data_IF_798527987775
#
_entry.id   IF_798527987775
#
_cell.length_a   1.000
_cell.length_b   1.000
_cell.length_c   1.000
_cell.angle_alpha   90.00
_cell.angle_beta   90.00
_cell.angle_gamma   90.00
#
_symmetry.space_group_name_H-M   'P 1'
#
loop_
_entity.id
_entity.type
_entity.pdbx_description
1 polymer ?
#
# COMPACT_ATOMS: atom_id res chain seq x y z
N UNK A 1 12.25 12.79 -7.62
CA UNK A 1 11.42 11.70 -7.98
C UNK A 1 12.37 10.90 -7.14
N UNK A 2 11.40 9.87 -6.70
CA UNK A 2 11.80 8.30 -6.59
C UNK A 2 12.55 7.61 -8.21
N UNK A 3 13.75 6.67 -7.85
CA UNK A 3 14.11 6.03 -8.86
C UNK A 3 13.09 4.91 -9.87
N UNK A 4 13.31 4.82 -10.80
CA UNK A 4 12.87 3.12 -11.41
C UNK A 4 13.63 1.78 -10.84
N UNK A 5 14.52 1.83 -9.75
CA UNK A 5 14.74 0.94 -9.62
C UNK A 5 16.34 0.29 -10.43
N UNK A 6 17.03 -0.61 -10.11
CA UNK A 6 18.15 -0.65 -10.96
C UNK A 6 17.96 -1.86 -12.06
N UNK A 7 16.95 -2.53 -12.01
CA UNK A 7 16.95 -3.39 -12.86
C UNK A 7 14.97 -3.18 -13.40
N UNK A 8 14.56 -3.10 -15.10
CA UNK A 8 13.22 -2.83 -15.92
C UNK A 8 13.48 -4.03 -16.50
N UNK A 9 12.02 -4.51 -16.29
CA UNK A 9 11.56 -5.77 -16.94
C UNK A 9 11.08 -5.39 -18.16
N UNK A 10 11.65 -6.25 -19.53
CA UNK A 10 11.15 -6.12 -21.30
C UNK A 10 9.52 -4.96 -20.82
N UNK A 11 8.88 -6.08 -20.60
CA UNK A 11 8.10 -5.93 -21.23
C UNK A 11 7.29 -4.34 -20.98
N UNK A 12 7.89 -3.55 -19.98
CA UNK A 12 7.75 -2.18 -19.58
C UNK A 12 7.57 -1.51 -20.64
N UNK A 13 8.12 -1.54 -21.97
CA UNK A 13 7.94 -0.90 -23.31
C UNK A 13 7.28 -1.83 -24.45
N UNK A 14 6.91 -2.65 -23.93
CA UNK A 14 5.82 -3.46 -24.54
C UNK A 14 4.37 -2.93 -24.46
N UNK A 15 4.14 -2.65 -23.32
CA UNK A 15 2.79 -2.26 -22.01
C UNK A 15 2.83 -1.24 -22.64
N UNK A 16 3.42 0.05 -22.81
CA UNK A 16 3.34 1.36 -23.11
C UNK A 16 2.97 1.08 -24.61
N UNK A 17 3.23 0.48 -25.67
CA UNK A 17 3.48 0.97 -27.02
C UNK A 17 2.28 0.32 -27.18
N UNK A 18 1.48 -0.87 -26.33
CA UNK A 18 0.04 -1.24 -26.12
C UNK A 18 -0.77 -0.31 -25.81
N UNK A 19 -0.46 0.45 -24.48
CA UNK A 19 -1.57 1.24 -24.32
C UNK A 19 -1.85 2.30 -25.21
N UNK A 20 -0.50 2.99 -25.92
CA UNK A 20 -0.70 4.09 -27.04
C UNK A 20 -1.21 3.69 -27.82
N UNK A 21 -1.25 2.27 -28.52
CA UNK A 21 -2.69 1.62 -29.23
C UNK A 21 -3.99 1.58 -29.35
N UNK A 22 -4.21 1.96 -27.68
CA UNK A 22 -5.40 1.91 -27.28
C UNK A 22 -5.96 3.58 -27.47
N UNK A 23 -5.18 4.34 -27.52
CA UNK A 23 -5.27 6.45 -27.33
C UNK A 23 -5.18 6.48 -25.95
N UNK A 24 -4.42 5.99 -25.09
CA UNK A 24 -3.76 6.38 -24.09
C UNK A 24 -2.42 7.02 -24.19
N UNK A 25 -2.24 8.07 -23.92
CA UNK A 25 -0.85 8.78 -24.62
C UNK A 25 -0.20 8.57 -23.49
N UNK A 26 1.43 8.42 -23.48
CA UNK A 26 2.46 8.13 -22.89
C UNK A 26 2.90 9.77 -22.79
N UNK A 27 3.27 9.82 -21.25
CA UNK A 27 3.63 10.71 -20.30
C UNK A 27 5.05 10.85 -19.54
N UNK A 28 5.63 11.62 -19.52
CA UNK A 28 6.54 11.76 -18.75
C UNK A 28 6.51 11.59 -17.26
N UNK A 29 5.45 12.36 -16.89
CA UNK A 29 5.12 11.86 -15.35
C UNK A 29 3.81 12.27 -15.28
N UNK A 30 2.83 10.78 -14.47
CA UNK A 30 1.64 10.78 -14.54
C UNK A 30 1.38 11.60 -13.06
N UNK A 31 2.60 11.74 -12.38
CA UNK A 31 2.09 11.92 -11.20
C UNK A 31 3.03 13.31 -10.73
N UNK A 32 2.20 14.16 -11.59
CA UNK A 32 2.46 15.22 -12.15
C UNK A 32 0.93 16.29 -10.87
N UNK A 33 0.24 15.46 -10.52
CA UNK A 33 -1.05 16.06 -9.89
C UNK A 33 -1.87 16.59 -11.07
N UNK A 34 -1.92 16.46 -12.19
CA UNK A 34 -2.84 16.65 -12.82
C UNK A 34 -3.21 15.21 -13.97
N UNK A 35 -2.08 14.66 -14.10
CA UNK A 35 -2.94 13.42 -15.18
C UNK A 35 -4.23 12.48 -14.74
N UNK A 36 -4.83 12.09 -15.42
CA UNK A 36 -6.74 11.51 -15.44
C UNK A 36 -6.27 10.73 -15.92
N UNK A 37 -6.09 10.60 -17.23
CA UNK A 37 -5.61 9.66 -18.90
C UNK A 37 -4.13 9.71 -19.05
N UNK A 38 -3.27 8.65 -18.81
CA UNK A 38 -2.03 8.78 -19.48
C UNK A 38 -1.09 7.52 -18.91
N UNK A 39 -0.16 6.62 -19.66
CA UNK A 39 0.77 6.11 -19.55
C UNK A 39 2.14 6.22 -18.84
N UNK A 40 3.08 5.65 -18.19
CA UNK A 40 3.73 6.44 -17.67
C UNK A 40 5.03 4.89 -17.08
N UNK A 41 6.08 5.26 -17.55
CA UNK A 41 6.67 3.96 -16.80
C UNK A 41 6.93 4.22 -15.04
N UNK A 42 6.46 3.12 -14.41
CA UNK A 42 6.24 3.11 -13.22
C UNK A 42 7.13 3.81 -12.35
N UNK A 43 7.45 4.48 -11.57
CA UNK A 43 8.32 4.65 -10.49
C UNK A 43 8.47 3.95 -9.42
N UNK A 44 9.26 3.82 -8.84
CA UNK A 44 9.40 3.02 -7.37
C UNK A 44 10.05 3.50 -5.77
N UNK A 45 9.70 3.37 -4.88
CA UNK A 45 10.49 3.28 -3.65
C UNK A 45 11.28 2.65 -3.28
N UNK A 46 12.25 2.80 -4.34
CA UNK A 46 13.97 1.78 -4.15
C UNK A 46 15.04 3.33 -4.20
N UNK A 47 15.73 2.70 -3.17
CA UNK A 47 17.19 3.98 -3.71
C UNK A 47 17.36 3.37 -4.25
N UNK A 48 18.19 3.42 -6.06
CA UNK A 48 18.91 3.37 -6.79
C UNK A 48 20.62 2.69 -6.46
N UNK A 49 21.02 3.76 -5.77
CA UNK A 49 22.72 3.97 -5.42
C UNK A 49 22.82 2.34 -4.18
N UNK A 50 21.70 2.57 -3.64
CA UNK A 50 21.72 1.31 -2.44
C UNK A 50 21.42 -0.32 -2.76
N UNK A 51 20.27 0.00 -4.15
CA UNK A 51 19.17 -1.24 -4.40
C UNK A 51 18.56 -1.79 -2.57
N UNK A 52 17.84 -0.91 -2.35
CA UNK A 52 17.51 -0.76 -1.00
C UNK A 52 16.17 -0.30 -1.34
N UNK A 53 14.60 -0.86 -0.63
CA UNK A 53 13.41 -0.49 -0.40
C UNK A 53 14.35 0.87 0.22
N UNK A 54 13.57 1.99 0.14
CA UNK A 54 13.00 3.48 0.91
C UNK A 54 12.14 2.70 1.81
N UNK A 55 12.41 2.79 2.51
CA UNK A 55 10.89 2.56 4.17
C UNK A 55 11.14 4.22 4.77
N UNK A 56 10.08 4.26 5.76
CA UNK A 56 9.90 5.34 6.52
C UNK A 56 10.91 4.98 7.68
N UNK A 57 10.66 4.21 8.54
CA UNK A 57 11.88 3.77 9.48
C UNK A 57 12.98 4.37 9.10
N UNK A 58 14.24 3.64 8.23
CA UNK A 58 15.22 3.97 7.73
C UNK A 58 15.16 5.10 7.06
N UNK A 59 14.32 5.87 6.80
CA UNK A 59 14.24 7.18 6.13
C UNK A 59 14.31 8.07 7.40
N UNK A 60 13.55 8.14 8.30
CA UNK A 60 13.33 8.80 10.15
C UNK A 60 13.79 8.23 11.24
N UNK A 61 14.00 7.34 11.44
CA UNK A 61 13.71 7.03 12.46
C UNK A 61 15.42 6.51 13.36
N UNK A 62 15.63 5.38 12.28
CA UNK A 62 17.21 4.82 12.07
C UNK A 62 18.40 5.55 12.16
N UNK A 63 17.86 6.75 11.59
CA UNK A 63 19.02 7.81 10.92
C UNK A 63 19.27 8.62 12.31
N UNK A 64 17.75 9.18 12.88
CA UNK A 64 17.91 10.48 14.00
C UNK A 64 18.49 9.26 15.30
N UNK A 65 17.91 8.26 15.29
CA UNK A 65 18.66 7.16 16.66
C UNK A 65 20.15 6.99 16.47
N UNK A 66 20.72 7.13 15.44
CA UNK A 66 21.66 6.66 15.40
C UNK A 66 22.57 8.16 15.47
N UNK A 67 22.27 9.39 15.46
CA UNK A 67 23.03 10.56 15.37
C UNK A 67 22.33 11.00 16.80
N UNK A 68 21.13 10.99 17.62
CA UNK A 68 20.92 11.57 18.93
C UNK A 68 20.25 10.61 19.52
N UNK A 69 19.81 10.89 20.84
CA UNK A 69 19.81 10.06 22.27
C UNK A 69 18.61 10.49 22.21
N UNK A 70 17.69 11.33 22.17
CA UNK A 70 16.54 11.81 22.47
C UNK A 70 15.35 10.85 21.67
N UNK A 71 15.05 9.67 20.97
CA UNK A 71 14.56 8.90 20.49
C UNK A 71 14.31 8.05 20.75
N UNK A 72 13.32 7.47 21.52
CA UNK A 72 13.31 5.79 22.02
C UNK A 72 12.08 4.74 21.02
N UNK A 73 12.65 3.67 20.60
CA UNK A 73 12.23 2.80 19.65
C UNK A 73 11.88 2.17 20.49
N UNK A 74 10.04 1.78 20.69
CA UNK A 74 9.77 0.54 21.42
C UNK A 74 9.09 -0.48 20.38
N UNK A 75 9.47 -1.95 20.06
CA UNK A 75 8.73 -2.57 19.49
C UNK A 75 8.24 -3.88 19.66
N UNK A 76 7.37 -4.53 19.47
CA UNK A 76 6.30 -5.65 19.42
C UNK A 76 5.41 -5.66 21.22
N UNK A 77 5.80 -4.39 20.85
CA UNK A 77 4.21 -3.89 21.49
C UNK A 77 3.70 -3.17 21.08
N UNK A 78 1.83 -3.82 21.35
CA UNK A 78 0.70 -3.43 20.77
C UNK A 78 -0.27 -2.21 22.10
N UNK A 79 -0.56 -0.95 21.17
CA UNK A 79 -1.13 -0.35 22.01
C UNK A 79 -2.61 -0.88 22.35
N UNK A 80 -2.55 -0.71 23.79
CA UNK A 80 -4.09 -1.06 24.06
C UNK A 80 -4.92 0.28 24.06
N UNK A 81 -5.01 1.13 24.65
CA UNK A 81 -5.63 2.15 25.04
C UNK A 81 -4.73 3.55 25.53
N UNK A 82 -5.18 4.57 25.40
CA UNK A 82 -4.96 5.84 25.68
C UNK A 82 -5.63 6.20 27.22
N UNK A 83 -4.71 6.75 28.10
CA UNK A 83 -5.29 6.86 29.36
C UNK A 83 -5.35 8.13 29.22
N UNK A 84 -6.64 8.98 29.38
CA UNK A 84 -7.07 10.12 29.45
C UNK A 84 -7.86 10.38 31.37
N UNK A 85 -7.30 11.32 31.91
CA UNK A 85 -6.93 12.08 33.33
C UNK A 85 -7.90 13.42 33.01
N UNK A 86 -8.93 13.88 33.49
CA UNK A 86 -9.50 15.24 33.23
C UNK A 86 -9.48 15.82 32.21
N UNK A 87 -9.88 15.26 30.72
CA UNK A 87 -9.97 15.42 29.53
C UNK A 87 -8.72 15.52 28.78
N UNK A 88 -7.77 15.20 29.81
CA UNK A 88 -6.18 15.46 28.62
C UNK A 88 -5.69 13.73 28.61
N UNK A 89 -4.79 13.46 27.48
CA UNK A 89 -4.44 12.30 27.14
C UNK A 89 -3.10 12.17 28.03
N UNK A 90 -3.11 11.69 29.06
CA UNK A 90 -1.84 11.38 29.64
C UNK A 90 -0.66 10.26 29.68
N UNK A 91 -0.84 9.61 28.86
CA UNK A 91 -0.29 8.32 28.38
C UNK A 91 -1.16 7.06 27.55
N UNK A 92 0.17 6.05 27.53
CA UNK A 92 -0.75 4.74 26.48
C UNK A 92 -0.67 3.76 27.29
N UNK A 93 -1.75 2.79 27.58
CA UNK A 93 -1.30 1.71 28.10
C UNK A 93 -1.16 0.89 26.90
N UNK A 94 0.03 -0.38 27.17
CA UNK A 94 0.01 -1.51 25.97
C UNK A 94 0.35 -2.93 26.52
N UNK A 95 0.37 -3.87 25.41
CA UNK A 95 0.58 -5.31 25.81
C UNK A 95 1.65 -5.68 25.19
N UNK A 96 2.21 -7.05 25.12
CA UNK A 96 2.49 -7.56 24.40
C UNK A 96 1.89 -7.87 23.42
N UNK A 97 2.90 -8.02 21.72
CA UNK A 97 2.14 -8.33 20.32
C UNK A 97 1.95 -9.48 20.45
N UNK A 98 2.55 -11.24 21.44
CA UNK A 98 2.13 -12.00 21.38
C UNK A 98 1.90 -12.48 22.47
N UNK A 99 0.90 -13.27 22.95
CA UNK A 99 0.68 -12.95 25.07
C UNK A 99 1.71 -14.36 25.05
N UNK A 100 2.35 -13.66 26.43
CA UNK A 100 3.28 -14.85 26.69
C UNK A 100 3.02 -15.23 28.01
N UNK A 101 2.57 -16.47 27.52
CA UNK A 101 2.20 -17.35 29.31
C UNK A 101 0.69 -18.36 28.69
N UNK A 102 0.79 -19.30 29.88
CA UNK A 102 -0.53 -20.00 29.71
C UNK A 102 -1.23 -19.87 30.67
N UNK A 103 -0.95 -18.50 31.51
CA UNK A 103 -2.09 -17.81 32.36
C UNK A 103 -2.82 -16.71 31.34
N UNK A 104 -3.79 -16.43 31.94
CA UNK A 104 -4.96 -15.72 31.16
C UNK A 104 -4.49 -14.26 31.51
N UNK A 105 -3.69 -13.85 32.38
CA UNK A 105 -3.08 -12.18 32.91
C UNK A 105 -2.03 -11.57 31.93
N UNK A 106 -2.16 -10.98 30.35
CA UNK A 106 -1.51 -10.33 29.71
C UNK A 106 -0.29 -9.20 30.40
N UNK A 107 1.06 -9.21 30.62
CA UNK A 107 1.68 -7.91 31.07
C UNK A 107 1.57 -6.65 30.90
N UNK A 108 0.52 -5.74 30.98
CA UNK A 108 0.42 -4.71 30.69
C UNK A 108 1.23 -3.46 31.26
N UNK A 109 1.37 -2.65 30.23
CA UNK A 109 3.10 -1.63 30.72
C UNK A 109 1.92 -0.19 30.21
N UNK A 110 2.41 0.87 31.24
CA UNK A 110 1.75 2.27 30.76
C UNK A 110 3.02 3.21 30.39
N UNK A 111 2.99 3.81 29.67
CA UNK A 111 4.02 5.00 29.27
C UNK A 111 2.61 6.47 29.27
N UNK A 112 3.60 7.41 29.79
CA UNK A 112 3.36 8.56 30.07
C UNK A 112 3.91 9.90 29.25
N UNK A 113 2.62 10.75 28.86
CA UNK A 113 3.54 11.75 28.14
C UNK A 113 3.25 13.08 28.47
N UNK A 114 3.97 13.48 28.41
CA UNK A 114 4.19 15.30 29.32
C UNK A 114 3.52 15.85 28.46
N UNK A 115 3.64 15.88 27.45
CA UNK A 115 3.21 17.14 25.99
C UNK A 115 2.32 16.82 24.91
N UNK A 116 2.51 15.25 24.02
CA UNK A 116 1.61 15.07 23.55
C UNK A 116 1.27 13.66 23.05
N UNK A 117 0.50 12.88 23.06
CA UNK A 117 0.14 11.94 22.22
C UNK A 117 -0.46 11.83 20.87
N UNK A 118 -0.07 10.95 19.98
CA UNK A 118 -0.67 10.81 18.49
C UNK A 118 -0.47 10.01 18.29
N UNK A 119 -1.67 9.24 17.73
CA UNK A 119 -2.22 7.98 17.07
C UNK A 119 -2.05 8.10 15.44
N UNK A 120 -0.91 7.20 15.31
CA UNK A 120 -0.52 6.77 13.99
C UNK A 120 -0.41 5.05 13.75
N UNK A 121 -0.96 3.90 14.15
CA UNK A 121 -1.81 3.17 13.99
C UNK A 121 -2.24 2.25 13.02
N UNK A 122 -2.67 3.49 12.15
CA UNK A 122 -3.29 3.31 10.63
C UNK A 122 -4.38 2.99 10.40
N UNK A 123 -5.43 2.99 9.41
CA UNK A 123 -6.92 3.45 9.11
C UNK A 123 -7.79 2.16 10.13
N UNK A 124 -7.27 1.09 9.71
CA UNK A 124 -7.43 -0.03 10.59
C UNK A 124 -7.58 -0.62 12.21
N UNK A 125 -6.27 0.08 12.81
CA UNK A 125 -6.08 -0.12 14.16
C UNK A 125 -6.25 1.64 14.93
N UNK A 126 -6.15 2.47 14.68
CA UNK A 126 -6.67 3.25 15.28
C UNK A 126 -7.81 3.89 15.58
N UNK A 127 -9.03 3.84 15.38
CA UNK A 127 -10.00 3.59 15.59
C UNK A 127 -10.53 2.69 16.50
N UNK A 128 -9.24 1.66 16.56
CA UNK A 128 -10.28 0.86 17.75
C UNK A 128 -9.24 1.24 19.05
N UNK A 129 -8.13 1.81 18.54
CA UNK A 129 -7.51 2.15 19.93
C UNK A 129 -8.12 3.30 20.53
N UNK A 130 -8.97 4.44 19.62
CA UNK A 130 -9.52 5.66 20.09
C UNK A 130 -11.29 4.90 20.56
N UNK A 131 -11.68 3.81 20.34
CA UNK A 131 -13.39 3.22 20.77
C UNK A 131 -12.89 2.59 22.07
N UNK A 132 -11.17 1.82 22.48
CA UNK A 132 -10.55 1.41 23.60
C UNK A 132 -10.54 2.37 24.77
N UNK A 133 -10.30 3.25 24.30
CA UNK A 133 -9.70 4.78 24.91
C UNK A 133 -11.09 5.46 25.62
N UNK A 134 -12.19 5.05 25.12
CA UNK A 134 -13.73 5.58 25.61
C UNK A 134 -14.31 6.79 24.35
N UNK A 135 -13.43 6.68 23.06
CA UNK A 135 -13.49 7.70 22.12
C UNK A 135 -14.36 7.20 20.93
N UNK A 136 -15.43 7.55 20.57
CA UNK A 136 -16.58 6.74 19.69
C UNK A 136 -17.79 6.90 20.00
N UNK A 137 -18.66 6.20 18.92
CA UNK A 137 -20.18 5.81 19.62
C UNK A 137 -20.39 5.47 20.59
N UNK A 138 -21.38 6.76 21.61
CA UNK A 138 -21.30 6.11 22.83
C UNK A 138 -22.50 4.83 23.29
N UNK A 139 -23.44 4.91 22.55
CA UNK A 139 -24.36 3.20 22.32
C UNK A 139 -23.23 2.36 22.17
N UNK A 140 -22.63 2.54 20.84
CA UNK A 140 -21.65 1.21 20.18
C UNK A 140 -20.59 0.80 21.40
N UNK A 141 -20.12 2.07 22.43
CA UNK A 141 -19.19 1.72 23.69
C UNK A 141 -19.36 0.59 24.76
N UNK A 142 -21.39 1.24 25.11
CA UNK A 142 -21.49 0.91 26.11
C UNK A 142 -22.00 -0.77 25.88
N UNK A 143 -22.38 -0.88 24.61
CA UNK A 143 -22.74 -2.33 24.29
C UNK A 143 -21.47 -3.39 24.24
N UNK A 144 -20.22 -2.97 24.34
CA UNK A 144 -18.81 -3.89 24.74
C UNK A 144 -18.43 -3.28 25.78
N UNK A 145 -18.89 -2.78 26.71
CA UNK A 145 -18.31 -2.55 28.12
C UNK A 145 -17.56 -1.73 28.58
N UNK A 146 -17.53 -0.81 27.56
CA UNK A 146 -16.36 0.43 27.53
C UNK A 146 -17.40 1.93 27.97
N UNK A 147 -16.63 2.43 28.78
CA UNK A 147 -17.24 3.73 29.46
C UNK A 147 -17.12 4.69 28.47
N UNK A 148 -18.00 5.37 27.99
CA UNK A 148 -17.88 7.06 26.72
C UNK A 148 -17.23 7.94 27.87
N UNK A 149 -15.88 8.23 27.17
CA UNK A 149 -15.57 9.59 27.30
C UNK A 149 -15.81 10.67 26.73
N UNK A 150 -15.71 10.28 25.37
CA UNK A 150 -16.18 11.68 24.20
C UNK A 150 -17.58 10.62 23.41
N UNK A 151 -18.30 10.56 23.00
CA UNK A 151 -19.34 10.78 22.11
C UNK A 151 -18.73 11.35 20.68
N UNK A 152 -18.21 10.27 19.86
CA UNK A 152 -17.77 10.67 18.59
C UNK A 152 -18.41 9.62 17.02
N UNK A 153 -19.07 9.52 17.18
CA UNK A 153 -19.56 8.39 16.32
C UNK A 153 -18.84 7.98 14.57
N UNK A 154 -18.27 8.86 14.50
CA UNK A 154 -17.81 8.98 13.18
C UNK A 154 -16.53 7.91 13.52
N UNK A 155 -15.89 7.69 14.67
CA UNK A 155 -14.73 6.95 14.68
C UNK A 155 -14.82 5.32 14.13
N UNK A 156 -14.31 5.32 13.07
CA UNK A 156 -14.23 3.73 12.36
C UNK A 156 -15.76 3.59 11.58
N UNK A 157 -16.05 4.53 11.39
CA UNK A 157 -17.10 4.70 10.07
C UNK A 157 -16.38 5.74 9.07
N UNK A 158 -16.85 5.80 7.65
CA UNK A 158 -16.37 6.51 6.32
C UNK A 158 -15.11 5.31 6.20
N UNK A 159 -14.81 4.36 6.20
CA UNK A 159 -13.72 3.33 5.49
C UNK A 159 -14.11 3.47 4.01
N UNK A 160 -12.79 3.82 3.34
CA UNK A 160 -12.46 3.50 1.86
C UNK A 160 -11.00 2.70 1.73
N UNK A 161 -11.56 2.35 0.67
CA UNK A 161 -10.05 1.98 -0.43
C UNK A 161 -10.20 1.85 -1.71
N UNK A 162 -9.33 1.50 -1.89
CA UNK A 162 -8.99 1.07 -3.58
C UNK A 162 -9.69 -0.17 -3.96
N UNK A 163 -10.76 -0.52 -4.70
CA UNK A 163 -11.08 -2.00 -5.11
C UNK A 163 -10.31 -2.79 -6.28
N UNK A 164 -9.08 -3.81 -5.69
CA UNK A 164 -8.37 -3.82 -6.88
C UNK A 164 -8.67 -5.75 -6.78
N UNK A 165 -8.18 -6.05 -7.86
CA UNK A 165 -8.25 -7.78 -9.04
C UNK A 165 -6.86 -7.68 -9.89
N UNK A 166 -6.43 -8.89 -10.05
CA UNK A 166 -5.95 -9.24 -10.61
C UNK A 166 -5.77 -10.11 -11.89
N UNK A 167 -5.53 -9.96 -13.14
CA UNK A 167 -5.96 -10.70 -14.69
C UNK A 167 -4.52 -11.16 -14.62
N UNK A 168 -4.16 -12.45 -14.77
CA UNK A 168 -2.78 -12.95 -15.50
C UNK A 168 -3.05 -13.36 -16.83
N UNK A 169 -2.08 -12.96 -17.59
CA UNK A 169 -2.02 -13.43 -18.66
C UNK A 169 -0.39 -14.25 -18.84
N UNK A 170 -0.75 -15.29 -19.71
CA UNK A 170 0.35 -16.24 -19.79
C UNK A 170 1.22 -15.44 -21.38
N UNK A 171 2.61 -15.20 -20.95
CA UNK A 171 3.87 -14.92 -22.15
C UNK A 171 4.46 -15.87 -22.48
N UNK A 172 5.08 -15.76 -23.44
CA UNK A 172 6.07 -16.56 -24.00
C UNK A 172 7.21 -17.06 -23.14
N UNK A 173 7.54 -18.45 -23.23
CA UNK A 173 8.48 -19.03 -22.56
C UNK A 173 9.97 -18.44 -22.26
N UNK A 174 10.29 -17.48 -23.16
CA UNK A 174 11.39 -16.84 -22.95
C UNK A 174 11.45 -15.24 -22.63
N UNK A 175 10.19 -14.87 -22.28
CA UNK A 175 10.12 -13.42 -21.79
C UNK A 175 10.41 -13.74 -20.39
N UNK A 176 11.13 -12.45 -19.90
CA UNK A 176 11.60 -12.49 -18.47
C UNK A 176 10.57 -11.68 -17.59
N UNK A 177 10.45 -13.06 -16.51
CA UNK A 177 9.52 -12.87 -15.64
C UNK A 177 9.91 -13.25 -13.79
N UNK A 178 9.39 -12.71 -12.50
CA UNK A 178 9.87 -13.69 -11.82
C UNK A 178 8.85 -14.87 -11.29
N UNK A 179 8.85 -14.91 -11.94
CA UNK A 179 7.93 -16.63 -11.40
C UNK A 179 8.52 -17.74 -11.13
N UNK A 180 9.51 -17.80 -11.64
CA UNK A 180 10.66 -18.84 -10.84
C UNK A 180 11.14 -18.45 -9.49
N UNK A 181 11.33 -17.29 -9.69
CA UNK A 181 12.39 -17.16 -8.84
C UNK A 181 11.15 -16.90 -7.31
N UNK A 182 9.94 -16.75 -7.57
CA UNK A 182 8.66 -16.83 -6.66
C UNK A 182 8.17 -18.20 -6.64
N UNK A 183 8.51 -19.22 -7.12
CA UNK A 183 8.25 -20.42 -6.80
C UNK A 183 9.15 -21.36 -6.36
N UNK A 184 10.02 -20.99 -6.17
CA UNK A 184 11.64 -21.24 -5.22
C UNK A 184 12.31 -22.33 -6.15
N UNK A 185 12.50 -21.34 -7.03
CA UNK A 185 13.76 -22.31 -8.46
C UNK A 185 15.15 -21.42 -8.07
N UNK A 186 15.76 -22.54 -7.33
CA UNK A 186 16.93 -22.51 -6.32
C UNK A 186 17.91 -21.56 -7.39
N UNK A 187 18.26 -22.32 -8.68
CA UNK A 187 19.49 -21.74 -9.48
C UNK A 187 18.81 -19.85 -9.82
N UNK A 188 17.06 -19.80 -10.06
CA UNK A 188 16.91 -18.12 -10.54
C UNK A 188 17.34 -17.45 -8.85
N UNK A 189 16.78 -17.92 -7.94
CA UNK A 189 16.87 -17.19 -6.73
C UNK A 189 18.59 -17.34 -6.03
N UNK A 190 19.28 -18.02 -6.63
CA UNK A 190 20.66 -17.89 -6.09
C UNK A 190 21.52 -16.71 -6.89
N UNK A 191 21.32 -16.68 -8.26
CA UNK A 191 21.81 -15.72 -9.56
C UNK A 191 21.08 -14.21 -8.89
N UNK A 192 19.98 -14.13 -8.81
CA UNK A 192 18.68 -12.85 -8.27
C UNK A 192 19.66 -12.64 -7.21
N UNK A 193 20.27 -12.68 -6.15
CA UNK A 193 20.68 -12.92 -5.05
C UNK A 193 22.16 -12.23 -5.44
N UNK A 194 22.75 -13.26 -5.58
CA UNK A 194 24.34 -13.15 -6.05
C UNK A 194 24.47 -11.72 -6.96
N UNK A 195 24.01 -11.52 -7.75
CA UNK A 195 23.91 -10.27 -8.59
C UNK A 195 23.78 -8.65 -7.85
N UNK A 196 22.42 -8.73 -6.77
CA UNK A 196 22.36 -8.38 -5.73
C UNK A 196 23.32 -7.95 -4.77
N UNK A 197 24.19 -8.98 -4.67
CA UNK A 197 25.25 -8.81 -3.14
C UNK A 197 26.15 -7.82 -3.92
N UNK A 198 26.85 -8.78 -5.37
CA UNK A 198 28.03 -8.08 -6.00
C UNK A 198 27.66 -6.45 -6.46
N UNK A 199 26.64 -6.23 -6.85
CA UNK A 199 26.79 -5.03 -7.51
C UNK A 199 25.77 -4.00 -7.02
N UNK A 200 24.48 -4.97 -6.35
CA UNK A 200 23.50 -4.20 -5.55
C UNK A 200 21.90 -3.63 -6.66
N UNK A 201 22.24 -4.54 -8.15
CA UNK A 201 21.65 -4.71 -9.23
C UNK A 201 20.71 -6.05 -9.18
N UNK A 202 19.94 -6.08 -10.97
CA UNK A 202 19.22 -7.42 -11.31
C UNK A 202 17.62 -7.42 -10.18
N UNK A 203 16.91 -8.39 -10.78
CA UNK A 203 16.04 -8.55 -10.24
C UNK A 203 15.17 -8.24 -9.12
N UNK A 204 16.38 -7.84 -7.92
CA UNK A 204 15.74 -7.38 -6.62
C UNK A 204 15.82 -5.98 -6.06
N UNK A 205 16.07 -5.79 -7.42
CA UNK A 205 16.13 -4.26 -6.92
C UNK A 205 14.92 -3.35 -7.89
N UNK A 206 14.16 -4.35 -8.34
CA UNK A 206 12.56 -3.84 -8.89
C UNK A 206 11.83 -4.68 -8.15
N UNK A 207 10.24 -4.12 -8.31
CA UNK A 207 9.02 -4.86 -8.16
C UNK A 207 8.40 -5.41 -8.85
N UNK A 208 9.15 -5.37 -9.77
CA UNK A 208 8.47 -5.66 -11.26
C UNK A 208 7.38 -5.30 -12.03
N UNK A 209 6.34 -4.04 -10.93
CA UNK A 209 5.83 -3.41 -12.04
C UNK A 209 6.44 -2.18 -12.43
N UNK A 210 6.06 -2.45 -13.65
CA UNK A 210 6.70 -1.61 -14.56
C UNK A 210 6.44 -0.77 -15.69
N UNK A 211 5.37 -0.75 -15.76
CA UNK A 211 4.61 0.65 -16.35
C UNK A 211 3.20 -0.05 -15.98
N UNK A 212 2.24 1.48 -16.22
CA UNK A 212 0.62 1.50 -15.66
C UNK A 212 0.30 2.48 -16.27
N UNK A 213 -1.06 2.66 -16.53
CA UNK A 213 -2.07 3.66 -16.69
C UNK A 213 -2.97 4.32 -15.96
N UNK A 214 -3.18 5.26 -15.30
CA UNK A 214 -4.48 6.60 -15.03
C UNK A 214 -4.90 6.37 -16.10
N UNK A 215 -6.43 5.65 -16.08
CA UNK A 215 -7.91 6.51 -17.20
C UNK A 215 -9.03 6.57 -16.67
N UNK A 216 -9.51 7.47 -17.48
CA UNK A 216 -10.86 8.18 -17.72
C UNK A 216 -11.52 7.35 -18.95
N UNK A 217 -12.59 7.20 -18.37
CA UNK A 217 -13.32 6.73 -19.59
C UNK A 217 -13.94 8.07 -21.00
N UNK A 218 -13.69 7.47 -22.32
CA UNK A 218 -14.75 8.50 -23.14
C UNK A 218 -16.11 8.99 -22.91
N UNK A 219 -16.74 9.56 -23.88
CA UNK A 219 -18.38 10.00 -23.64
C UNK A 219 -18.69 8.27 -24.37
N UNK A 220 -18.23 7.64 -25.55
CA UNK A 220 -18.46 6.43 -26.06
C UNK A 220 -18.17 5.13 -24.97
N UNK A 221 -17.51 5.00 -24.41
CA UNK A 221 -17.52 4.06 -23.09
C UNK A 221 -18.47 4.54 -22.05
N UNK A 222 -18.18 5.88 -21.80
CA UNK A 222 -19.81 6.05 -20.71
C UNK A 222 -21.02 5.54 -21.27
N UNK A 223 -20.99 6.33 -22.30
CA UNK A 223 -23.04 5.50 -23.46
C UNK A 223 -23.12 3.93 -22.80
N UNK A 224 -22.00 3.26 -22.71
CA UNK A 224 -21.94 1.83 -21.94
C UNK A 224 -22.63 1.85 -21.04
N UNK A 225 -22.00 2.71 -19.71
CA UNK A 225 -22.50 2.39 -18.46
C UNK A 225 -24.21 2.10 -18.17
N UNK A 226 -24.18 1.43 -17.22
CA UNK A 226 -25.90 1.57 -16.62
C UNK A 226 -26.11 2.80 -16.10
N UNK A 227 -27.26 3.42 -15.73
CA UNK A 227 -27.57 4.33 -15.57
C UNK A 227 -27.24 5.19 -14.03
N UNK A 228 -26.80 4.30 -13.08
CA UNK A 228 -26.28 4.38 -11.64
C UNK A 228 -25.13 4.75 -11.84
N UNK A 229 -23.86 3.70 -12.84
CA UNK A 229 -23.04 4.51 -12.99
C UNK A 229 -22.48 5.43 -13.62
N UNK A 230 -23.24 6.12 -14.45
CA UNK A 230 -23.53 7.40 -15.15
C UNK A 230 -24.11 8.35 -14.12
N UNK A 231 -25.10 8.24 -13.49
CA UNK A 231 -25.22 9.42 -12.31
C UNK A 231 -24.19 9.35 -11.43
N UNK A 232 -23.33 8.54 -11.21
CA UNK A 232 -22.66 8.24 -9.92
C UNK A 232 -21.18 9.47 -10.40
N UNK A 233 -21.28 8.82 -11.55
CA UNK A 233 -20.02 9.87 -13.00
C UNK A 233 -20.01 11.29 -13.26
N UNK A 234 -21.28 11.38 -13.20
CA UNK A 234 -21.81 12.95 -13.25
C UNK A 234 -21.36 13.94 -12.25
N UNK A 235 -22.06 13.49 -11.20
CA UNK A 235 -21.96 13.66 -9.76
C UNK A 235 -20.27 13.87 -9.32
N UNK A 236 -19.82 13.07 -9.55
CA UNK A 236 -18.51 12.96 -8.71
C UNK A 236 -17.08 13.34 -9.92
N UNK A 237 -17.47 13.35 -11.02
CA UNK A 237 -16.30 13.58 -12.36
C UNK A 237 -16.55 14.12 -13.04
N UNK A 238 -17.79 14.69 -13.37
CA UNK A 238 -18.50 15.79 -14.42
C UNK A 238 -16.72 16.66 -14.86
N UNK A 239 -17.29 17.69 -13.39
CA UNK A 239 -16.21 18.71 -13.19
C UNK A 239 -15.17 18.63 -12.47
N UNK A 240 -14.63 17.22 -12.75
CA UNK A 240 -12.81 16.90 -12.03
C UNK A 240 -12.24 16.38 -12.71
N UNK A 241 -11.75 17.38 -13.73
CA UNK A 241 -10.87 16.47 -14.78
C UNK A 241 -9.76 15.59 -14.95
N UNK A 242 -9.35 16.31 -13.64
CA UNK A 242 -7.97 15.72 -12.92
C UNK A 242 -7.94 14.32 -12.04
N UNK A 243 -9.06 13.91 -11.78
CA UNK A 243 -9.60 12.54 -11.17
C UNK A 243 -9.41 11.57 -12.17
N UNK A 244 -8.64 10.45 -12.34
CA UNK A 244 -8.66 9.19 -12.77
C UNK A 244 -9.96 8.20 -12.55
N UNK A 245 -10.40 7.33 -12.83
CA UNK A 245 -11.44 6.54 -13.02
C UNK A 245 -10.70 5.07 -12.43
N UNK A 246 -10.14 4.82 -12.87
CA UNK A 246 -9.23 3.40 -12.60
C UNK A 246 -7.83 3.58 -13.05
N UNK A 247 -6.73 2.73 -11.88
CA UNK A 247 -5.70 2.79 -12.44
C UNK A 247 -5.72 0.88 -12.71
N UNK A 248 -4.62 0.65 -13.82
CA UNK A 248 -4.33 -0.76 -14.04
C UNK A 248 -2.54 -0.65 -14.47
N UNK A 249 -1.75 -1.63 -14.25
CA UNK A 249 -0.32 -1.73 -14.57
C UNK A 249 0.06 -2.94 -14.25
N UNK A 250 0.96 -3.24 -15.35
CA UNK A 250 1.47 -4.08 -15.99
C UNK A 250 2.71 -4.98 -14.17
N UNK A 251 2.18 -6.45 -14.03
CA UNK A 251 3.18 -6.98 -13.15
C UNK A 251 3.93 -8.15 -14.00
N UNK A 252 5.27 -7.77 -14.06
CA UNK A 252 6.25 -9.18 -14.90
C UNK A 252 6.12 -9.94 -13.95
N UNK A 253 5.44 -10.44 -13.73
CA UNK A 253 5.13 -12.34 -13.53
C UNK A 253 3.85 -12.67 -12.57
N UNK A 254 3.42 -13.56 -12.49
CA UNK A 254 1.87 -14.09 -11.46
C UNK A 254 2.57 -13.63 -9.89
N UNK A 255 1.07 -12.61 -9.83
CA UNK A 255 0.62 -12.33 -8.33
C UNK A 255 -0.53 -12.56 -7.80
N UNK A 256 0.09 -13.84 -7.28
CA UNK A 256 -1.04 -15.03 -6.49
C UNK A 256 -0.50 -16.59 -6.13
N UNK A 257 -1.02 -16.92 -5.82
CA UNK A 257 -0.46 -18.63 -4.94
C UNK A 257 -0.17 -19.27 -6.38
N UNK A 258 1.40 -19.49 -6.52
CA UNK A 258 1.77 -20.38 -7.96
C UNK A 258 1.49 -21.69 -7.45
N UNK A 259 1.00 -22.47 -6.38
CA UNK A 259 -0.09 -23.44 -6.25
C UNK A 259 -0.82 -23.77 -7.20
N UNK A 260 -1.70 -22.51 -7.59
CA UNK A 260 -3.08 -22.73 -7.51
C UNK A 260 -3.02 -22.09 -9.14
N UNK A 261 -1.71 -22.48 -10.04
CA UNK A 261 -1.65 -21.95 -11.80
C UNK A 261 -1.09 -22.76 -12.53
N UNK A 262 -1.24 -22.63 -13.60
CA UNK A 262 -0.23 -23.49 -14.22
C UNK A 262 1.29 -23.69 -14.25
N UNK A 263 2.33 -23.96 -13.93
CA UNK A 263 3.94 -23.99 -14.48
C UNK A 263 3.85 -22.92 -15.74
N UNK A 264 4.67 -22.11 -16.23
CA UNK A 264 4.77 -21.37 -17.46
C UNK A 264 5.38 -20.04 -16.76
N UNK A 265 5.20 -18.97 -17.72
CA UNK A 265 5.47 -17.68 -17.32
C UNK A 265 4.49 -16.68 -17.76
N UNK A 266 4.20 -15.76 -16.51
CA UNK A 266 3.11 -15.09 -16.72
C UNK A 266 3.77 -13.54 -16.96
N UNK A 267 2.35 -13.13 -17.32
CA UNK A 267 2.21 -10.83 -17.08
C UNK A 267 1.09 -10.93 -15.77
N UNK A 268 0.96 -10.00 -15.51
CA UNK A 268 -0.60 -9.69 -14.68
C UNK A 268 -1.07 -8.45 -14.67
N UNK A 269 -1.92 -8.25 -15.14
CA UNK A 269 -2.73 -6.55 -14.64
C UNK A 269 -3.21 -6.51 -13.41
N UNK A 270 -2.82 -5.66 -12.89
CA UNK A 270 -3.01 -5.13 -11.48
C UNK A 270 -3.73 -3.76 -11.81
N UNK A 271 -5.66 -4.36 -11.27
CA UNK A 271 -6.68 -3.10 -11.43
C UNK A 271 -6.53 -2.63 -10.15
N UNK A 272 -7.08 -0.88 -9.76
CA UNK A 272 -7.84 -0.72 -9.13
C UNK A 272 -8.54 0.12 -9.37
N UNK A 273 -10.00 0.34 -8.52
CA UNK A 273 -11.12 1.67 -8.60
C UNK A 273 -10.46 3.02 -7.96
N UNK A 274 -10.27 4.02 -8.21
CA UNK A 274 -9.95 4.99 -7.31
C UNK A 274 -10.41 5.39 -6.39
N UNK A 275 -12.28 5.79 -7.07
CA UNK A 275 -12.87 6.43 -6.03
C UNK A 275 -13.96 5.89 -5.83
N UNK A 276 -13.92 4.54 -4.99
CA UNK A 276 -15.42 3.82 -4.85
C UNK A 276 -16.42 4.53 -3.96
#
# INVERSE_FOLDING_TARGET
>A
KVPFGNYTYPNCQDFLRAAESQGIPFVDDAEDLKCSHGAEHWLKWINRDLGRRSDSAHAYIHPTMRNKQNLYLITSTKCDKIVIEDGVAVGVKTVPMKPTGTTKTQIARTYRARKQIIVSCGTISSPLVLQRSGIGSAHKLRQVGIKPIVDLPGVGMNFQDHYCFFTPYHVKPDTPSFDDFVRGDKVAQKSAFDQWYANKDGPLTTNGIEAGVKIRPTEEELATADDEFRAAYDDYFGNKPDKPLMHYSLISGFFGDHTKIPNGKYMCMFHFLEYP
#
